data_IF_586751791744
#
_entry.id   IF_586751791744
#
_cell.length_a   1.000
_cell.length_b   1.000
_cell.length_c   1.000
_cell.angle_alpha   90.00
_cell.angle_beta   90.00
_cell.angle_gamma   90.00
#
_symmetry.space_group_name_H-M   'P 1'
#
loop_
_entity.id
_entity.type
_entity.pdbx_description
1 polymer ?
#
# COMPACT_ATOMS: atom_id res chain seq x y z
N UNK A 1 18.69 -16.15 -36.70
CA UNK A 1 17.84 -14.71 -36.52
C UNK A 1 18.79 -13.70 -35.69
N UNK A 2 19.01 -12.70 -35.87
CA UNK A 2 19.86 -11.72 -34.53
C UNK A 2 18.63 -11.76 -33.33
N UNK A 3 19.84 -12.01 -32.61
CA UNK A 3 18.95 -12.34 -31.10
C UNK A 3 18.30 -11.11 -30.82
N UNK A 4 16.77 -10.59 -30.40
CA UNK A 4 16.13 -9.35 -29.68
C UNK A 4 16.56 -9.22 -28.86
N UNK A 5 17.23 -7.98 -28.45
CA UNK A 5 17.31 -6.95 -27.32
C UNK A 5 15.88 -7.04 -27.03
N UNK A 6 15.51 -7.86 -25.51
CA UNK A 6 13.99 -7.61 -24.96
C UNK A 6 14.08 -5.89 -24.91
N UNK A 7 12.76 -5.39 -25.10
CA UNK A 7 12.39 -4.25 -25.19
C UNK A 7 11.69 -4.16 -24.16
N UNK A 8 12.52 -3.40 -23.09
CA UNK A 8 11.21 -3.05 -21.86
C UNK A 8 10.33 -1.99 -22.11
N UNK A 9 9.25 -2.09 -21.35
CA UNK A 9 8.29 -1.32 -21.60
C UNK A 9 9.01 0.42 -20.62
N UNK A 10 8.54 1.33 -21.47
CA UNK A 10 9.08 2.80 -20.21
C UNK A 10 9.07 2.98 -18.96
N UNK A 11 9.87 3.12 -18.10
CA UNK A 11 9.91 2.88 -16.37
C UNK A 11 10.45 1.67 -16.11
N UNK A 12 10.61 0.46 -17.31
CA UNK A 12 10.71 -1.06 -16.26
C UNK A 12 12.28 -0.70 -16.62
N UNK A 13 12.86 -1.13 -15.36
CA UNK A 13 14.16 -1.51 -15.52
C UNK A 13 14.63 -2.73 -14.93
N UNK A 14 15.44 -3.65 -15.43
CA UNK A 14 16.05 -5.24 -15.18
C UNK A 14 17.76 -4.81 -14.25
N UNK A 15 17.54 -5.31 -13.08
CA UNK A 15 18.49 -5.72 -12.32
C UNK A 15 18.92 -6.72 -11.82
N UNK A 16 20.27 -6.40 -12.18
CA UNK A 16 21.37 -7.96 -12.32
C UNK A 16 21.69 -8.14 -10.33
N UNK A 17 21.28 -9.10 -10.46
CA UNK A 17 21.28 -10.16 -9.23
C UNK A 17 22.78 -10.87 -8.43
N UNK A 18 23.39 -10.76 -10.07
CA UNK A 18 24.89 -11.43 -9.61
C UNK A 18 24.99 -12.98 -9.96
N UNK A 19 23.84 -13.24 -11.17
CA UNK A 19 23.62 -14.24 -11.93
C UNK A 19 22.32 -14.21 -12.96
N UNK A 20 21.67 -13.84 -11.78
CA UNK A 20 20.10 -13.58 -12.36
C UNK A 20 19.45 -12.16 -12.69
N UNK A 21 18.09 -12.28 -12.28
CA UNK A 21 18.09 -10.69 -12.47
C UNK A 21 16.25 -9.78 -12.26
N UNK A 22 16.39 -9.40 -11.76
CA UNK A 22 15.31 -8.36 -11.69
C UNK A 22 14.27 -7.89 -12.26
N UNK A 23 12.97 -7.70 -13.34
CA UNK A 23 12.36 -7.09 -14.14
C UNK A 23 11.65 -6.00 -12.92
N UNK A 24 11.49 -4.82 -12.88
CA UNK A 24 10.47 -3.47 -11.68
C UNK A 24 10.19 -2.92 -12.76
N UNK A 25 8.62 -2.38 -12.61
CA UNK A 25 8.04 -1.09 -13.10
C UNK A 25 8.21 -0.01 -11.82
N UNK A 26 8.83 1.27 -12.59
CA UNK A 26 9.05 3.15 -11.63
C UNK A 26 7.60 2.94 -10.78
N UNK A 27 6.95 3.07 -11.96
CA UNK A 27 5.40 3.51 -11.34
C UNK A 27 4.38 2.64 -10.74
N UNK A 28 4.54 1.18 -11.12
CA UNK A 28 3.27 0.22 -10.40
C UNK A 28 4.29 -0.71 -9.71
N UNK A 29 3.36 -1.35 -9.08
CA UNK A 29 3.75 -2.95 -8.00
C UNK A 29 4.46 -3.80 -8.80
N UNK A 30 4.76 -4.25 -9.50
CA UNK A 30 5.31 -5.05 -11.07
C UNK A 30 6.67 -5.63 -10.42
N UNK A 31 6.80 -6.67 -10.06
CA UNK A 31 8.25 -7.36 -10.45
C UNK A 31 7.80 -8.73 -10.74
N UNK A 32 9.38 -9.09 -11.80
CA UNK A 32 9.58 -10.24 -12.18
C UNK A 32 10.98 -10.34 -12.14
N UNK A 33 11.08 -12.36 -11.58
CA UNK A 33 12.41 -12.72 -11.85
C UNK A 33 12.76 -13.22 -12.85
N UNK A 34 14.26 -12.62 -13.38
CA UNK A 34 14.28 -13.24 -14.32
C UNK A 34 15.53 -14.64 -14.23
N UNK A 35 15.39 -15.53 -14.61
CA UNK A 35 16.69 -16.80 -14.64
C UNK A 35 17.65 -16.12 -15.12
N UNK A 36 18.74 -16.84 -14.40
CA UNK A 36 20.33 -16.76 -15.11
C UNK A 36 20.50 -16.73 -17.35
N UNK A 37 19.70 -18.37 -17.79
CA UNK A 37 19.25 -17.91 -19.03
C UNK A 37 18.86 -16.89 -19.49
N UNK A 38 17.90 -16.49 -19.15
CA UNK A 38 17.09 -15.33 -19.57
C UNK A 38 18.06 -13.86 -19.22
N UNK A 39 18.50 -13.54 -18.73
CA UNK A 39 19.43 -12.73 -18.44
C UNK A 39 20.05 -12.60 -19.65
N UNK A 40 20.92 -13.68 -19.74
CA UNK A 40 21.78 -13.43 -21.20
C UNK A 40 20.72 -13.18 -22.37
N UNK A 41 19.64 -13.15 -22.55
CA UNK A 41 18.59 -12.60 -23.68
C UNK A 41 18.30 -11.06 -23.91
N UNK A 42 18.10 -10.95 -22.29
CA UNK A 42 17.21 -9.76 -21.59
C UNK A 42 18.35 -8.81 -21.62
N UNK A 43 19.66 -9.13 -21.41
CA UNK A 43 20.72 -7.57 -21.01
C UNK A 43 21.46 -7.48 -22.24
N UNK A 44 22.11 -8.82 -22.83
CA UNK A 44 23.13 -9.55 -23.86
C UNK A 44 22.61 -9.64 -25.41
N UNK A 45 21.24 -9.54 -25.73
CA UNK A 45 21.08 -9.77 -27.24
C UNK A 45 21.69 -11.12 -27.29
N UNK A 46 21.80 -12.53 -26.73
CA UNK A 46 22.03 -13.57 -26.96
C UNK A 46 21.01 -14.24 -27.99
N UNK A 47 21.35 -15.21 -28.80
CA UNK A 47 20.54 -15.98 -29.82
C UNK A 47 19.61 -17.24 -28.23
N UNK A 48 18.22 -17.31 -28.62
CA UNK A 48 18.17 -18.53 -27.26
C UNK A 48 18.18 -19.72 -28.08
N UNK A 49 18.73 -20.25 -26.97
CA UNK A 49 19.29 -22.13 -27.95
C UNK A 49 17.58 -22.39 -27.98
N UNK A 50 17.60 -23.62 -28.87
CA UNK A 50 16.32 -24.00 -29.22
C UNK A 50 15.81 -25.18 -28.29
N UNK A 51 16.59 -25.46 -27.03
CA UNK A 51 15.90 -26.12 -26.24
C UNK A 51 14.84 -25.24 -25.24
N UNK A 52 15.65 -23.96 -25.57
CA UNK A 52 15.19 -22.89 -24.34
C UNK A 52 13.97 -22.04 -25.20
N UNK A 53 13.61 -22.13 -26.63
CA UNK A 53 12.32 -21.48 -26.87
C UNK A 53 11.02 -21.51 -26.21
N UNK A 54 10.66 -22.80 -25.70
CA UNK A 54 9.42 -22.47 -25.55
C UNK A 54 8.65 -21.92 -23.80
N UNK A 55 10.11 -22.21 -23.01
CA UNK A 55 10.69 -21.58 -21.80
C UNK A 55 10.69 -19.77 -22.15
N UNK A 56 11.45 -19.64 -22.74
CA UNK A 56 11.72 -17.86 -23.77
C UNK A 56 10.12 -17.62 -23.77
N UNK A 57 9.27 -17.74 -24.47
CA UNK A 57 7.83 -18.11 -24.87
C UNK A 57 6.88 -17.11 -24.11
N UNK A 58 6.92 -18.32 -22.79
CA UNK A 58 6.26 -18.31 -21.65
C UNK A 58 6.75 -17.06 -20.87
N UNK A 59 7.61 -16.85 -20.73
CA UNK A 59 8.55 -16.22 -19.91
C UNK A 59 7.83 -14.54 -20.42
N UNK A 60 8.64 -14.50 -21.89
CA UNK A 60 7.97 -12.81 -22.66
C UNK A 60 6.36 -13.09 -22.56
N UNK A 61 5.50 -13.93 -22.88
CA UNK A 61 3.69 -13.99 -22.20
C UNK A 61 3.26 -13.52 -21.37
N UNK A 62 4.18 -14.21 -19.66
CA UNK A 62 4.08 -13.31 -18.72
C UNK A 62 4.54 -11.59 -18.74
N UNK A 63 5.66 -11.77 -18.86
CA UNK A 63 5.57 -10.62 -18.74
C UNK A 63 5.64 -8.97 -19.65
N UNK A 64 4.76 -9.44 -20.86
CA UNK A 64 3.87 -8.26 -21.26
C UNK A 64 2.55 -8.92 -20.36
N UNK A 65 2.15 -9.94 -19.85
CA UNK A 65 0.83 -9.63 -19.81
C UNK A 65 0.85 -8.94 -18.21
N UNK A 66 2.20 -8.90 -17.77
CA UNK A 66 2.64 -7.74 -16.62
C UNK A 66 3.04 -6.34 -17.20
N UNK A 67 2.54 -6.20 -17.94
CA UNK A 67 3.40 -4.83 -19.00
C UNK A 67 4.98 -4.77 -18.94
N UNK A 68 5.57 -5.38 -18.15
CA UNK A 68 7.37 -5.10 -17.78
C UNK A 68 8.12 -4.90 -19.34
N UNK A 69 7.24 -5.41 -20.75
CA UNK A 69 8.09 -5.46 -21.93
C UNK A 69 7.27 -5.66 -23.16
N UNK A 70 7.28 -4.59 -23.89
CA UNK A 70 6.75 -4.30 -25.09
C UNK A 70 6.89 -5.65 -26.06
N UNK A 71 5.73 -5.13 -26.96
CA UNK A 71 5.25 -6.42 -28.26
C UNK A 71 6.68 -6.09 -29.37
N UNK A 72 7.38 -6.75 -29.87
CA UNK A 72 7.53 -6.52 -31.32
C UNK A 72 6.87 -6.17 -32.02
N UNK A 73 6.64 -4.78 -32.12
CA UNK A 73 5.49 -4.38 -33.43
C UNK A 73 6.27 -4.53 -34.71
N UNK A 74 5.53 -5.35 -36.08
CA UNK A 74 6.03 -4.80 -37.13
C UNK A 74 5.42 -2.86 -37.18
N UNK A 75 5.84 -2.95 -38.14
CA UNK A 75 5.81 -1.42 -38.26
C UNK A 75 4.45 -1.14 -39.11
N UNK A 76 3.70 -0.76 -38.43
CA UNK A 76 2.00 -0.20 -38.91
C UNK A 76 0.97 -1.20 -39.00
N UNK A 77 0.57 -1.18 -37.96
CA UNK A 77 -0.78 -1.78 -37.33
C UNK A 77 -1.75 -0.42 -36.75
N UNK A 78 -2.41 0.54 -37.33
CA UNK A 78 -3.44 1.18 -36.54
C UNK A 78 -4.29 0.71 -35.69
N UNK A 79 -4.09 0.91 -34.33
CA UNK A 79 -5.20 0.27 -33.22
C UNK A 79 -6.46 0.43 -33.61
N UNK A 80 -7.32 -0.78 -34.37
CA UNK A 80 -8.59 -0.32 -34.74
C UNK A 80 -9.34 -0.75 -33.08
N UNK A 81 -9.68 0.18 -32.54
CA UNK A 81 -10.32 1.11 -31.81
C UNK A 81 -11.76 0.73 -31.82
N UNK A 82 -12.10 -0.66 -32.43
CA UNK A 82 -13.87 -0.60 -32.61
C UNK A 82 -14.19 -2.34 -31.21
N UNK A 83 -14.95 -2.23 -30.31
CA UNK A 83 -16.51 -1.58 -30.37
C UNK A 83 -16.27 -0.79 -28.91
N UNK A 84 -17.30 0.26 -29.03
CA UNK A 84 -18.24 0.50 -27.91
C UNK A 84 -19.35 0.70 -28.82
N UNK A 85 -20.26 0.00 -28.14
CA UNK A 85 -21.53 0.30 -28.40
C UNK A 85 -21.83 2.30 -28.42
N UNK A 86 -21.98 2.54 -29.98
CA UNK A 86 -21.84 4.12 -30.02
C UNK A 86 -24.12 4.41 -29.35
N UNK A 87 -24.54 3.36 -28.84
CA UNK A 87 -26.04 3.87 -28.31
C UNK A 87 -25.68 4.44 -26.80
N UNK A 88 -24.56 4.52 -26.14
CA UNK A 88 -24.29 4.57 -24.91
C UNK A 88 -23.64 5.78 -24.58
N UNK A 89 -22.86 6.13 -25.36
CA UNK A 89 -21.94 7.60 -24.96
C UNK A 89 -22.91 8.80 -25.64
N UNK A 90 -23.84 8.36 -26.48
CA UNK A 90 -25.38 9.63 -26.83
C UNK A 90 -26.15 9.88 -25.23
N UNK A 91 -26.07 8.80 -24.40
CA UNK A 91 -27.14 9.13 -23.59
C UNK A 91 -26.37 9.45 -22.11
N UNK A 92 -25.04 9.25 -22.04
CA UNK A 92 -24.30 10.64 -20.88
C UNK A 92 -23.91 11.51 -21.51
N UNK A 93 -24.12 12.32 -22.30
CA UNK A 93 -24.10 13.85 -23.07
C UNK A 93 -24.58 14.64 -22.15
N UNK A 94 -26.48 14.27 -21.65
CA UNK A 94 -27.21 14.98 -21.58
C UNK A 94 -27.52 14.80 -19.76
N UNK A 95 -27.21 13.93 -19.12
CA UNK A 95 -27.76 13.91 -17.54
C UNK A 95 -27.14 15.46 -17.16
N UNK A 96 -28.40 16.52 -17.15
CA UNK A 96 -27.88 18.00 -16.13
C UNK A 96 -28.44 17.53 -14.77
N UNK A 97 -26.94 17.70 -14.06
CA UNK A 97 -27.17 17.47 -12.37
C UNK A 97 -26.72 18.90 -11.98
N UNK A 98 -27.66 19.29 -10.99
CA UNK A 98 -27.89 20.51 -10.31
C UNK A 98 -26.46 20.85 -9.42
N UNK A 99 -25.74 19.55 -9.15
CA UNK A 99 -24.71 19.75 -8.52
C UNK A 99 -23.92 18.43 -8.70
N UNK A 100 -22.45 18.73 -8.20
CA UNK A 100 -21.57 17.12 -8.14
C UNK A 100 -22.09 16.04 -7.64
N UNK A 101 -22.28 14.94 -8.06
CA UNK A 101 -22.67 13.64 -8.43
C UNK A 101 -21.53 12.31 -8.73
N UNK A 102 -20.97 11.56 -7.46
CA UNK A 102 -20.22 10.71 -7.80
C UNK A 102 -21.21 9.62 -7.68
N UNK A 103 -21.21 8.40 -8.74
CA UNK A 103 -22.03 7.14 -8.97
C UNK A 103 -20.92 6.16 -8.90
N UNK A 104 -21.25 5.88 -7.47
CA UNK A 104 -19.84 4.08 -7.38
C UNK A 104 -20.46 2.43 -7.85
N UNK A 105 -20.14 2.34 -8.46
CA UNK A 105 -20.58 0.53 -8.92
C UNK A 105 -19.41 0.02 -7.71
N UNK A 106 -20.37 -0.79 -6.56
CA UNK A 106 -19.83 -1.70 -6.24
C UNK A 106 -20.79 -3.27 -6.59
N UNK A 107 -20.06 -4.36 -5.89
CA UNK A 107 -20.57 -5.72 -5.76
C UNK A 107 -20.61 -6.14 -4.82
N UNK A 108 -21.49 -7.02 -4.06
CA UNK A 108 -21.94 -7.65 -2.81
C UNK A 108 -20.89 -8.62 -2.58
N UNK A 109 -19.81 -8.85 -1.66
CA UNK A 109 -18.86 -9.61 -1.44
C UNK A 109 -17.31 -9.21 -2.31
N UNK A 110 -17.23 -7.93 -2.40
CA UNK A 110 -16.11 -7.09 -2.73
C UNK A 110 -15.82 -6.38 -1.26
N UNK A 111 -14.81 -7.03 -0.81
CA UNK A 111 -13.97 -6.46 0.59
C UNK A 111 -13.86 -5.06 0.56
N UNK A 112 -13.63 -4.63 -0.59
CA UNK A 112 -13.12 -3.26 -0.78
C UNK A 112 -14.22 -2.06 -0.94
N UNK A 113 -15.36 -2.40 -1.87
CA UNK A 113 -16.84 -1.88 -1.31
C UNK A 113 -17.41 -1.93 -0.22
N UNK A 114 -17.54 -2.71 0.62
CA UNK A 114 -17.61 -2.79 1.80
C UNK A 114 -16.77 -2.12 2.79
N UNK A 115 -15.85 -1.78 2.83
CA UNK A 115 -14.56 -1.08 3.40
C UNK A 115 -14.71 0.47 2.86
N UNK A 116 -15.31 1.05 1.64
CA UNK A 116 -16.28 2.08 1.43
C UNK A 116 -17.16 2.76 1.70
N UNK A 117 -18.14 1.76 1.39
CA UNK A 117 -19.19 1.87 2.58
C UNK A 117 -19.04 2.26 4.05
N UNK A 118 -18.07 1.73 4.71
CA UNK A 118 -18.11 2.30 5.91
C UNK A 118 -17.37 3.57 6.30
N UNK A 119 -16.28 3.73 5.35
CA UNK A 119 -15.78 4.78 5.45
C UNK A 119 -16.87 6.10 4.82
N UNK A 120 -17.47 5.84 3.87
CA UNK A 120 -18.41 7.09 3.48
C UNK A 120 -19.75 7.28 4.77
N UNK A 121 -19.78 6.03 5.08
CA UNK A 121 -20.76 5.90 5.92
C UNK A 121 -20.41 7.24 7.90
N UNK A 122 -19.00 7.17 7.76
CA UNK A 122 -18.13 7.39 9.00
C UNK A 122 -18.08 8.87 8.54
N UNK A 123 -18.21 9.11 7.13
CA UNK A 123 -17.88 10.59 6.41
C UNK A 123 -19.52 11.40 6.01
N UNK A 124 -20.46 11.13 6.41
CA UNK A 124 -22.10 10.89 5.98
C UNK A 124 -22.40 12.87 6.71
N UNK A 125 -22.03 13.06 7.81
CA UNK A 125 -22.01 14.33 8.39
C UNK A 125 -20.87 15.25 7.28
N UNK A 126 -19.69 14.84 7.16
CA UNK A 126 -18.95 15.80 6.32
C UNK A 126 -19.54 16.08 4.80
N UNK A 127 -19.79 14.42 4.12
CA UNK A 127 -20.82 14.78 3.18
C UNK A 127 -22.14 15.86 2.88
N UNK A 128 -22.58 15.33 3.88
CA UNK A 128 -24.07 16.18 3.79
C UNK A 128 -23.51 17.90 3.87
N UNK A 129 -22.46 18.64 4.21
CA UNK A 129 -21.96 20.00 4.12
C UNK A 129 -21.45 20.25 2.81
N UNK A 130 -21.07 18.99 1.95
CA UNK A 130 -20.36 19.45 0.51
C UNK A 130 -20.91 19.45 -0.61
N UNK A 131 -22.78 20.01 -0.40
CA UNK A 131 -23.53 20.48 -1.58
C UNK A 131 -23.09 19.21 -3.17
N UNK A 132 -23.11 17.87 -2.59
CA UNK A 132 -22.69 16.88 -3.53
C UNK A 132 -23.24 15.65 -2.82
N UNK A 133 -23.60 14.84 -4.23
CA UNK A 133 -23.77 13.30 -3.59
C UNK A 133 -22.99 12.38 -4.30
N UNK A 134 -23.26 11.55 -3.19
CA UNK A 134 -22.73 10.02 -3.68
C UNK A 134 -23.25 8.98 -3.64
N UNK A 135 -23.35 8.20 -4.46
CA UNK A 135 -25.03 6.88 -4.55
C UNK A 135 -23.66 5.94 -5.09
N UNK A 136 -24.36 5.08 -3.97
CA UNK A 136 -23.56 3.75 -4.36
C UNK A 136 -24.87 2.98 -4.80
N UNK A 137 -23.99 2.08 -5.92
CA UNK A 137 -24.91 1.42 -6.61
C UNK A 137 -24.60 -0.08 -6.96
N UNK A 138 -25.26 -1.08 -6.88
CA UNK A 138 -24.75 -2.60 -6.79
C UNK A 138 -25.99 -3.43 -7.18
N UNK A 139 -25.83 -4.69 -5.99
CA UNK A 139 -26.57 -5.33 -5.71
C UNK A 139 -27.59 -4.71 -4.53
N UNK A 140 -28.77 -4.89 -4.63
CA UNK A 140 -29.89 -4.33 -3.65
C UNK A 140 -30.47 -2.82 -3.84
N UNK A 141 -31.02 -1.91 -2.57
CA UNK A 141 -31.24 -0.54 -2.67
C UNK A 141 -29.70 0.69 -2.93
N UNK A 142 -30.10 1.31 -3.89
CA UNK A 142 -28.80 2.31 -3.90
C UNK A 142 -28.93 3.20 -2.55
N UNK A 143 -27.83 3.61 -1.89
CA UNK A 143 -27.33 4.18 -0.96
C UNK A 143 -26.65 5.32 -1.23
N UNK A 144 -27.54 6.59 -0.88
CA UNK A 144 -26.96 8.26 -0.79
C UNK A 144 -26.49 8.49 0.18
N UNK A 145 -25.45 9.62 -0.03
CA UNK A 145 -24.50 10.19 1.28
C UNK A 145 -24.60 11.44 0.67
N UNK A 146 -24.83 12.42 1.94
CA UNK A 146 -24.75 14.15 1.24
C UNK A 146 -26.01 14.54 0.64
N UNK A 147 -25.83 15.07 -0.56
CA UNK A 147 -27.29 16.04 -0.71
C UNK A 147 -28.30 15.19 -1.73
N UNK A 148 -29.64 15.32 -0.78
CA UNK A 148 -30.60 14.17 -1.16
C UNK A 148 -30.60 14.37 -3.20
N UNK A 149 -30.87 12.82 -3.83
CA UNK A 149 -31.44 13.14 -5.17
C UNK A 149 -32.80 12.79 -4.79
N UNK A 150 -33.55 13.02 -5.84
CA UNK A 150 -34.62 12.53 -6.84
C UNK A 150 -35.03 10.99 -6.90
N UNK A 151 -36.16 10.68 -6.77
CA UNK A 151 -36.14 9.22 -6.66
C UNK A 151 -36.33 8.32 -8.03
N UNK A 152 -35.85 9.52 -9.55
CA UNK A 152 -35.85 9.47 -10.71
C UNK A 152 -34.81 9.68 -11.29
N UNK A 153 -34.53 10.98 -10.61
CA UNK A 153 -32.75 10.77 -10.66
C UNK A 153 -31.64 9.84 -10.49
N UNK A 154 -31.99 8.88 -9.50
CA UNK A 154 -31.26 7.88 -8.94
C UNK A 154 -31.05 6.84 -10.05
N UNK A 155 -32.34 6.38 -10.58
CA UNK A 155 -32.65 5.57 -11.50
C UNK A 155 -31.53 5.64 -13.16
N UNK A 156 -31.98 7.17 -13.48
CA UNK A 156 -30.81 7.51 -14.52
C UNK A 156 -29.69 7.39 -14.08
N UNK A 157 -29.09 8.10 -13.16
CA UNK A 157 -27.75 7.58 -12.40
C UNK A 157 -27.16 6.55 -12.11
N UNK A 158 -27.90 5.56 -11.86
CA UNK A 158 -26.89 4.11 -11.80
C UNK A 158 -27.12 2.95 -13.33
N UNK A 159 -27.94 3.78 -14.42
CA UNK A 159 -27.78 3.56 -15.74
C UNK A 159 -26.38 3.74 -16.22
N UNK A 160 -26.23 5.14 -15.92
CA UNK A 160 -24.83 5.85 -16.71
C UNK A 160 -23.77 4.67 -15.71
N UNK A 161 -23.66 4.34 -14.88
CA UNK A 161 -22.95 3.64 -14.02
C UNK A 161 -22.75 2.54 -14.15
N UNK A 162 -23.54 1.91 -15.19
CA UNK A 162 -23.88 0.52 -15.13
C UNK A 162 -22.38 0.16 -16.32
N UNK A 163 -22.50 0.87 -17.15
CA UNK A 163 -21.57 0.48 -18.02
C UNK A 163 -20.04 0.63 -17.40
N UNK A 164 -19.53 1.13 -16.14
CA UNK A 164 -18.60 0.91 -15.66
C UNK A 164 -17.77 -0.29 -14.51
N UNK A 165 -19.81 -0.94 -14.72
CA UNK A 165 -19.56 -2.17 -13.85
C UNK A 165 -18.18 -3.43 -14.34
N UNK A 166 -17.80 -3.39 -15.84
CA UNK A 166 -17.26 -4.11 -16.67
C UNK A 166 -15.99 -4.11 -16.19
N UNK A 167 -15.82 -2.61 -15.94
CA UNK A 167 -14.35 -2.16 -15.44
C UNK A 167 -13.14 -2.91 -14.44
N UNK A 168 -14.28 -3.41 -13.49
CA UNK A 168 -14.23 -3.82 -12.11
C UNK A 168 -14.68 -3.43 -10.78
N UNK A 169 -14.33 -3.45 -9.70
CA UNK A 169 -14.72 -2.66 -8.84
C UNK A 169 -13.90 -2.34 -7.31
N UNK A 170 -13.87 -0.82 -6.97
CA UNK A 170 -14.92 -0.09 -7.23
C UNK A 170 -14.49 0.36 -8.67
N UNK A 171 -15.73 1.01 -9.02
CA UNK A 171 -15.54 1.91 -10.54
C UNK A 171 -16.64 3.09 -10.41
N UNK A 172 -16.77 3.85 -10.74
CA UNK A 172 -17.27 5.36 -10.33
C UNK A 172 -17.60 6.46 -11.87
N UNK A 173 -18.94 6.74 -11.89
CA UNK A 173 -19.07 7.93 -12.63
C UNK A 173 -19.09 9.17 -11.63
N UNK A 174 -17.99 10.25 -12.20
CA UNK A 174 -17.99 11.44 -11.67
C UNK A 174 -18.67 13.03 -12.80
N UNK A 175 -20.21 13.47 -11.86
CA UNK A 175 -20.96 14.12 -12.68
C UNK A 175 -20.31 15.30 -12.06
N UNK A 176 -20.77 16.65 -12.90
CA UNK A 176 -20.58 18.00 -12.60
C UNK A 176 -21.37 19.04 -13.54
N UNK A 177 -21.58 20.05 -12.50
CA UNK A 177 -22.91 20.58 -13.54
C UNK A 177 -21.97 21.67 -14.82
N UNK A 178 -22.87 20.97 -15.79
CA UNK A 178 -21.84 21.83 -17.33
C UNK A 178 -21.08 20.91 -18.04
N UNK A 179 -20.52 20.10 -17.17
CA UNK A 179 -19.15 18.65 -17.49
C UNK A 179 -19.72 17.85 -17.97
N UNK A 180 -18.86 16.98 -19.11
CA UNK A 180 -19.73 15.86 -18.97
C UNK A 180 -19.22 14.82 -18.09
N UNK A 181 -20.04 13.66 -18.20
CA UNK A 181 -19.33 12.62 -17.37
C UNK A 181 -17.63 12.06 -17.48
N UNK A 182 -17.21 12.12 -16.05
CA UNK A 182 -15.66 11.36 -15.86
C UNK A 182 -16.03 10.22 -15.65
N UNK A 183 -15.52 9.03 -15.98
CA UNK A 183 -15.19 7.47 -15.71
C UNK A 183 -14.04 7.64 -14.93
N UNK A 184 -14.24 6.99 -13.73
CA UNK A 184 -13.01 6.90 -12.75
C UNK A 184 -13.14 4.66 -12.30
N UNK A 185 -11.49 4.47 -12.60
CA UNK A 185 -11.48 3.14 -12.21
C UNK A 185 -10.85 3.08 -11.15
N UNK A 186 -11.06 2.02 -10.21
CA UNK A 186 -10.34 1.46 -8.63
C UNK A 186 -10.47 2.41 -7.43
N UNK A 187 -10.25 1.91 -6.49
CA UNK A 187 -9.93 2.55 -5.23
C UNK A 187 -9.21 4.26 -5.45
N UNK A 188 -8.03 4.29 -5.70
CA UNK A 188 -7.32 5.46 -5.51
C UNK A 188 -8.10 6.23 -6.68
N UNK A 189 -8.48 6.18 -7.50
CA UNK A 189 -9.07 7.18 -8.49
C UNK A 189 -10.59 7.53 -7.54
N UNK A 190 -11.35 7.07 -7.16
CA UNK A 190 -13.02 6.96 -6.29
C UNK A 190 -12.37 7.96 -5.61
N UNK A 191 -11.53 7.63 -4.64
CA UNK A 191 -10.94 8.17 -3.20
C UNK A 191 -10.60 9.64 -3.36
N UNK A 192 -9.75 9.73 -4.38
CA UNK A 192 -9.72 11.13 -4.86
C UNK A 192 -10.45 11.90 -5.56
N UNK A 193 -11.27 11.24 -6.02
CA UNK A 193 -12.56 12.24 -6.62
C UNK A 193 -13.28 12.82 -5.37
N UNK A 194 -13.86 11.78 -4.13
CA UNK A 194 -14.33 11.59 -3.05
C UNK A 194 -13.35 12.77 -2.33
N UNK A 195 -12.51 13.02 -2.14
CA UNK A 195 -11.66 14.06 -1.56
C UNK A 195 -11.78 15.22 -2.60
N UNK A 196 -11.47 15.46 -3.94
CA UNK A 196 -11.50 16.63 -4.30
C UNK A 196 -13.12 17.20 -4.83
N UNK A 197 -13.86 16.35 -4.25
CA UNK A 197 -15.40 17.05 -3.60
C UNK A 197 -15.92 17.57 -3.05
N UNK A 198 -14.39 16.96 -1.71
CA UNK A 198 -14.55 17.64 -0.24
C UNK A 198 -13.81 19.01 -0.11
N UNK A 199 -13.51 19.33 -0.98
CA UNK A 199 -12.44 20.56 -1.13
C UNK A 199 -10.78 20.46 -0.71
N UNK A 200 -10.75 19.02 -0.74
CA UNK A 200 -9.43 18.81 -0.12
C UNK A 200 -8.51 18.46 -0.98
N UNK A 201 -7.30 18.33 -1.30
CA UNK A 201 -6.47 17.98 -2.03
C UNK A 201 -5.41 16.37 -2.15
N UNK A 202 -6.29 15.68 -2.86
CA UNK A 202 -5.63 14.65 -2.80
C UNK A 202 -3.90 14.45 -2.72
N UNK A 203 -3.43 15.17 -3.23
CA UNK A 203 -1.73 14.72 -2.78
C UNK A 203 -1.15 15.40 -1.26
N UNK A 204 -2.61 15.46 -0.56
CA UNK A 204 -2.01 16.10 0.46
C UNK A 204 -3.41 15.60 1.53
N UNK A 205 -3.98 14.35 1.44
CA UNK A 205 -4.64 13.68 1.91
C UNK A 205 -4.48 11.84 2.06
N UNK A 206 -4.36 11.34 3.19
CA UNK A 206 -3.60 9.85 3.06
C UNK A 206 -4.89 9.27 2.32
N UNK A 207 -4.08 8.12 1.27
CA UNK A 207 -5.45 7.25 1.34
C UNK A 207 -4.51 5.99 1.41
N UNK A 208 -4.82 5.06 1.98
CA UNK A 208 -4.93 3.70 2.21
C UNK A 208 -5.96 2.99 1.77
N UNK A 209 -5.33 1.57 0.60
CA UNK A 209 -6.18 0.62 0.69
C UNK A 209 -6.40 -0.20 1.49
N UNK A 210 -7.62 -0.97 1.83
CA UNK A 210 -7.22 -1.96 2.57
C UNK A 210 -6.35 -3.17 1.98
N UNK A 211 -5.46 -3.84 2.78
CA UNK A 211 -4.63 -4.58 2.63
C UNK A 211 -4.71 -5.97 2.93
N UNK A 212 -6.40 -6.35 3.31
CA UNK A 212 -6.35 -7.59 3.92
C UNK A 212 -8.28 -7.93 3.83
N UNK A 213 -8.42 -9.18 3.09
CA UNK A 213 -9.40 -9.49 3.08
C UNK A 213 -10.70 -9.90 4.63
N UNK A 214 -9.56 -9.46 5.85
CA UNK A 214 -10.05 -9.15 7.10
C UNK A 214 -11.13 -8.34 7.63
N UNK A 215 -11.87 -8.62 6.47
CA UNK A 215 -13.36 -7.60 7.08
C UNK A 215 -13.86 -7.66 8.01
N UNK A 216 -13.62 -8.46 9.12
CA UNK A 216 -14.06 -8.69 10.37
C UNK A 216 -14.11 -7.63 11.31
N UNK A 217 -13.18 -6.57 10.71
CA UNK A 217 -13.81 -5.19 12.02
C UNK A 217 -14.41 -4.18 11.11
N UNK A 218 -14.15 -4.16 9.78
CA UNK A 218 -14.55 -2.91 9.31
C UNK A 218 -16.04 -2.34 9.11
N UNK A 219 -17.19 -2.96 9.44
CA UNK A 219 -18.78 -3.07 8.13
C UNK A 219 -19.88 -1.91 9.31
N UNK A 220 -18.81 -1.37 10.41
CA UNK A 220 -20.08 -0.30 11.02
C UNK A 220 -19.61 0.63 11.05
N UNK A 221 -20.91 1.43 11.62
CA UNK A 221 -20.74 3.22 11.70
C UNK A 221 -19.81 3.21 12.93
N UNK A 222 -19.17 4.22 12.73
CA UNK A 222 -18.30 4.90 13.90
C UNK A 222 -18.61 5.89 14.72
N UNK A 223 -18.34 6.09 15.86
CA UNK A 223 -18.72 7.25 17.05
C UNK A 223 -18.39 8.84 16.94
N UNK A 224 -17.25 8.08 15.77
CA UNK A 224 -16.28 9.51 15.95
C UNK A 224 -15.30 9.72 14.41
N UNK A 225 -15.20 10.44 13.39
CA UNK A 225 -14.06 10.63 12.56
C UNK A 225 -13.42 12.46 12.72
N UNK A 226 -12.36 12.14 12.93
CA UNK A 226 -11.23 13.25 13.31
C UNK A 226 -10.05 13.39 11.92
N UNK A 227 -9.98 14.76 11.70
CA UNK A 227 -8.79 14.76 11.24
C UNK A 227 -7.38 15.16 11.78
N UNK A 228 -6.20 14.96 11.53
CA UNK A 228 -5.49 15.08 11.95
C UNK A 228 -4.30 15.26 10.97
N UNK A 229 -3.08 16.06 11.44
CA UNK A 229 -2.47 16.47 10.18
C UNK A 229 -0.71 15.76 10.24
N UNK A 230 -0.24 15.13 9.60
CA UNK A 230 0.89 14.45 9.59
C UNK A 230 1.64 15.47 8.74
N UNK A 231 2.71 16.40 9.36
CA UNK A 231 3.74 17.16 8.82
C UNK A 231 2.94 17.83 7.49
N UNK A 232 2.06 18.14 7.25
CA UNK A 232 0.93 18.79 6.07
C UNK A 232 0.19 17.40 4.86
N UNK A 233 -0.13 16.66 5.74
CA UNK A 233 -0.60 15.74 5.40
C UNK A 233 -1.87 15.25 6.43
N UNK A 234 -3.42 15.03 5.94
CA UNK A 234 -4.35 15.06 6.12
C UNK A 234 -4.71 13.46 7.04
N UNK A 235 -5.04 13.09 7.83
CA UNK A 235 -5.18 11.76 8.13
C UNK A 235 -6.55 11.30 8.91
N UNK A 236 -7.45 11.04 8.13
CA UNK A 236 -8.45 10.35 8.79
C UNK A 236 -8.30 9.44 10.22
N UNK A 237 -8.69 9.75 11.53
CA UNK A 237 -8.91 9.00 12.70
C UNK A 237 -10.03 8.34 12.89
N UNK A 238 -10.43 7.20 13.00
CA UNK A 238 -12.10 6.91 13.51
C UNK A 238 -12.05 6.34 14.94
N UNK A 239 -13.01 6.79 16.01
CA UNK A 239 -12.78 6.00 16.92
C UNK A 239 -14.75 5.70 17.12
N UNK A 240 -14.56 3.79 17.93
CA UNK A 240 -15.72 3.59 18.41
C UNK A 240 -15.63 3.11 19.73
N UNK A 241 -16.39 3.79 20.17
CA UNK A 241 -16.50 3.62 21.40
C UNK A 241 -16.03 5.31 22.57
N UNK A 242 -16.61 5.01 23.84
CA UNK A 242 -16.24 6.18 24.48
C UNK A 242 -15.04 6.69 24.54
N UNK A 243 -14.41 5.62 25.51
CA UNK A 243 -13.16 5.56 25.56
C UNK A 243 -12.33 5.93 24.48
N UNK A 244 -12.16 5.17 23.34
CA UNK A 244 -11.30 5.71 22.05
C UNK A 244 -11.79 6.85 21.65
N UNK A 245 -12.88 7.35 21.56
CA UNK A 245 -13.27 8.83 21.47
C UNK A 245 -12.57 9.99 22.17
N UNK A 246 -12.43 9.58 23.43
CA UNK A 246 -11.70 10.28 24.38
C UNK A 246 -10.24 10.52 23.58
N UNK A 247 -9.58 9.37 23.25
CA UNK A 247 -8.07 8.93 22.95
C UNK A 247 -7.97 10.21 21.97
N UNK A 248 -8.82 9.90 21.03
CA UNK A 248 -8.78 10.65 19.61
C UNK A 248 -8.73 11.96 19.90
N UNK A 249 -9.51 12.33 20.59
CA UNK A 249 -10.39 13.50 20.95
C UNK A 249 -8.73 14.37 21.81
N UNK A 250 -8.05 13.76 22.51
CA UNK A 250 -6.58 14.10 22.94
C UNK A 250 -5.80 14.45 21.93
N UNK A 251 -5.67 12.99 21.23
CA UNK A 251 -4.50 13.57 19.86
C UNK A 251 -4.66 14.75 19.41
N UNK A 252 -6.10 15.39 18.71
CA UNK A 252 -6.30 16.32 17.83
C UNK A 252 -6.09 17.76 19.21
N UNK A 253 -6.47 17.54 19.59
CA UNK A 253 -6.36 19.18 20.82
C UNK A 253 -4.64 18.90 20.89
N UNK A 254 -3.85 18.09 20.44
CA UNK A 254 -2.33 18.39 20.72
C UNK A 254 -1.71 19.00 19.05
N UNK A 255 -2.63 18.34 18.44
CA UNK A 255 -2.48 18.91 16.62
C UNK A 255 -3.16 19.36 16.41
N UNK A 256 -4.00 20.40 17.04
CA UNK A 256 -4.45 21.60 16.14
C UNK A 256 -3.67 22.55 16.60
N UNK A 257 -3.00 23.29 15.46
CA UNK A 257 -2.17 23.90 15.57
C UNK A 257 -2.05 24.73 13.71
N UNK A 258 -3.01 23.97 13.00
CA UNK A 258 -3.25 24.15 11.93
C UNK A 258 -4.94 24.49 11.59
N UNK A 259 -4.95 25.17 11.15
CA UNK A 259 -6.61 25.35 10.51
C UNK A 259 -6.53 24.83 9.46
N UNK A 260 -7.13 23.87 9.10
CA UNK A 260 -7.66 23.99 7.88
C UNK A 260 -9.12 23.18 7.52
N UNK A 261 -9.68 23.41 6.84
CA UNK A 261 -11.33 23.23 6.46
C UNK A 261 -10.86 21.78 5.95
N UNK A 262 -12.05 21.12 6.60
CA UNK A 262 -11.61 19.38 6.72
C UNK A 262 -12.86 19.20 5.81
N UNK A 263 -12.96 19.14 4.61
CA UNK A 263 -13.55 18.54 3.83
C UNK A 263 -13.76 17.00 3.90
N UNK A 264 -13.86 16.37 2.83
CA UNK A 264 -14.01 14.75 3.33
C UNK A 264 -12.31 13.87 3.54
N UNK A 265 -12.28 13.12 4.14
CA UNK A 265 -10.98 12.86 4.39
C UNK A 265 -11.21 11.28 4.79
N UNK A 266 -10.58 10.06 4.28
CA UNK A 266 -11.07 9.12 4.41
C UNK A 266 -10.15 8.79 5.57
N UNK A 267 -11.08 7.61 6.23
CA UNK A 267 -10.68 6.52 6.74
C UNK A 267 -9.77 5.93 6.83
N UNK A 268 -8.23 6.61 7.40
CA UNK A 268 -7.21 5.69 7.18
C UNK A 268 -6.83 5.14 8.71
N UNK A 269 -6.93 5.39 9.39
CA UNK A 269 -6.98 4.98 11.11
C UNK A 269 -8.15 4.76 11.73
N UNK A 270 -8.28 3.11 12.09
CA UNK A 270 -9.17 3.20 13.39
C UNK A 270 -8.93 2.65 15.12
N UNK A 271 -9.61 3.18 15.68
CA UNK A 271 -9.24 3.03 17.02
C UNK A 271 -10.47 2.06 17.91
N UNK A 272 -10.20 0.39 18.46
CA UNK A 272 -11.51 0.14 19.12
C UNK A 272 -10.88 -0.29 20.36
N UNK A 273 -11.99 -0.02 21.36
CA UNK A 273 -11.90 -1.10 22.69
C UNK A 273 -12.78 -2.47 23.04
N UNK A 274 -12.37 -3.45 22.07
CA UNK A 274 -13.31 -5.05 22.23
C UNK A 274 -12.81 -5.30 24.12
N UNK A 275 -13.89 -4.96 24.81
CA UNK A 275 -13.10 -5.56 26.25
C UNK A 275 -12.07 -4.54 26.93
N UNK A 276 -11.52 -4.99 27.24
CA UNK A 276 -10.05 -4.77 27.82
C UNK A 276 -8.65 -4.60 27.23
N UNK A 277 -8.96 -4.36 25.98
CA UNK A 277 -7.78 -5.12 25.13
C UNK A 277 -8.08 -3.21 23.95
N UNK A 278 -7.09 -2.67 23.67
CA UNK A 278 -6.88 -1.16 22.59
C UNK A 278 -6.28 -1.92 21.22
N UNK A 279 -7.49 -1.73 20.28
CA UNK A 279 -6.76 -2.10 18.62
C UNK A 279 -6.63 -1.25 17.92
N UNK A 280 -5.51 -0.49 17.33
CA UNK A 280 -5.09 0.62 16.02
C UNK A 280 -5.29 -0.54 14.62
N UNK A 281 -6.02 -0.07 14.15
CA UNK A 281 -6.18 -0.57 12.75
C UNK A 281 -5.87 0.06 11.67
N UNK A 282 -5.29 0.17 10.60
CA UNK A 282 -5.09 1.10 9.58
C UNK A 282 -5.30 0.26 7.79
N UNK A 283 -6.65 0.81 7.34
CA UNK A 283 -7.26 0.31 6.61
C UNK A 283 -7.88 -0.72 7.39
N UNK A 284 -7.70 -2.27 6.53
CA UNK A 284 -7.84 -3.66 7.29
C UNK A 284 -7.02 -4.13 7.99
N UNK A 285 -5.50 -3.47 8.43
CA UNK A 285 -4.37 -4.58 9.08
C UNK A 285 -4.59 -3.99 10.17
N UNK A 286 -4.56 -5.33 11.40
CA UNK A 286 -4.14 -4.69 12.48
C UNK A 286 -2.88 -4.19 13.08
N UNK A 287 -2.63 -2.82 13.39
CA UNK A 287 -0.98 -2.62 13.10
C UNK A 287 -0.21 -2.53 14.77
N UNK A 288 -1.51 -2.26 15.90
CA UNK A 288 -0.93 -2.28 17.30
C UNK A 288 -2.11 -2.96 18.02
N UNK A 289 -1.31 -2.97 19.36
CA UNK A 289 -2.63 -3.43 19.94
C UNK A 289 -1.98 -2.73 21.81
N UNK A 290 -2.80 -2.14 22.42
CA UNK A 290 -1.97 -1.91 23.82
C UNK A 290 -3.53 -1.86 25.20
N UNK A 291 -2.94 -1.93 26.40
CA UNK A 291 -3.65 -2.45 27.41
C UNK A 291 -4.09 -1.07 28.09
N UNK A 292 -3.55 -0.20 27.69
CA UNK A 292 -4.24 1.39 28.43
C UNK A 292 -4.53 2.47 27.42
N UNK A 293 -5.05 3.17 27.61
CA UNK A 293 -5.83 4.84 26.65
C UNK A 293 -4.32 5.18 26.47
N UNK A 294 -3.17 5.85 27.60
CA UNK A 294 -1.96 6.07 27.52
C UNK A 294 -1.03 5.89 26.15
N UNK A 295 -0.98 4.26 26.65
CA UNK A 295 -0.24 3.49 25.53
C UNK A 295 -0.89 3.58 24.26
N UNK A 296 -1.93 3.60 23.85
CA UNK A 296 -2.99 4.17 22.79
C UNK A 296 -2.34 5.19 21.88
N UNK A 297 -2.79 6.36 22.61
CA UNK A 297 -2.33 7.60 22.36
C UNK A 297 -0.69 7.62 22.26
N UNK A 298 -0.27 7.00 22.97
CA UNK A 298 1.43 7.52 22.13
C UNK A 298 1.70 6.26 21.38
N UNK A 299 0.81 5.30 20.89
CA UNK A 299 1.26 4.47 19.68
C UNK A 299 0.47 5.46 18.60
N UNK A 300 -0.71 6.02 18.15
CA UNK A 300 -1.79 6.86 17.30
C UNK A 300 -0.07 8.15 17.52
N UNK A 301 0.45 8.96 18.17
CA UNK A 301 0.76 9.47 17.79
C UNK A 301 2.18 9.00 16.65
N UNK A 302 3.13 7.93 17.10
CA UNK A 302 4.23 6.99 16.49
C UNK A 302 3.18 7.03 14.84
N UNK A 303 2.32 6.72 14.98
CA UNK A 303 1.82 6.08 13.63
C UNK A 303 1.32 7.25 13.09
N UNK A 304 0.51 8.39 13.43
CA UNK A 304 0.20 9.57 12.54
C UNK A 304 1.46 10.49 12.00
N UNK A 305 3.02 10.18 12.99
CA UNK A 305 3.86 11.28 12.58
C UNK A 305 4.33 10.22 11.23
N UNK A 306 4.39 9.19 11.50
CA UNK A 306 5.18 8.40 9.89
C UNK A 306 4.32 7.91 9.18
N UNK A 307 3.01 9.05 8.62
CA UNK A 307 2.47 9.49 7.85
C UNK A 307 3.13 10.69 6.57
N UNK A 308 3.94 11.19 7.46
CA UNK A 308 4.44 12.84 7.19
C UNK A 308 5.61 12.04 5.44
N UNK A 309 5.47 12.69 4.90
CA UNK A 309 6.35 12.73 3.56
C UNK A 309 8.27 11.64 3.91
N UNK A 310 8.86 11.00 3.32
CA UNK A 310 9.84 10.73 3.56
C UNK A 310 11.04 12.34 3.29
N UNK A 311 12.28 11.60 4.09
CA UNK A 311 13.07 12.72 3.44
C UNK A 311 13.97 12.26 2.26
N UNK A 312 14.44 13.19 1.55
CA UNK A 312 14.95 12.67 0.05
C UNK A 312 16.26 11.47 -0.41
N UNK A 313 16.40 10.91 1.04
CA UNK A 313 18.16 10.47 1.03
C UNK A 313 16.93 8.90 1.70
N UNK A 314 15.32 9.39 2.09
CA UNK A 314 14.84 7.94 2.77
C UNK A 314 14.02 6.84 1.66
N UNK A 315 14.09 6.43 1.89
CA UNK A 315 13.36 4.98 0.76
C UNK A 315 11.73 4.54 1.58
N UNK A 316 10.88 4.77 1.03
CA UNK A 316 9.76 4.89 2.09
C UNK A 316 9.29 2.72 0.98
N UNK A 317 9.20 1.82 2.29
CA UNK A 317 8.78 0.44 2.27
C UNK A 317 7.84 0.36 2.62
N UNK A 318 6.56 -0.34 1.86
CA UNK A 318 5.25 -0.88 2.11
C UNK A 318 5.31 -2.09 2.49
N UNK A 319 6.26 -2.50 3.63
CA UNK A 319 6.30 -3.96 3.91
C UNK A 319 5.94 -3.52 6.09
N UNK A 320 6.36 -5.05 6.66
CA UNK A 320 5.89 -4.42 8.09
C UNK A 320 7.88 -4.88 8.62
N UNK A 321 8.16 -4.59 9.66
CA UNK A 321 8.81 -4.72 10.81
C UNK A 321 8.78 -5.02 11.97
N UNK A 322 10.08 -5.83 12.34
CA UNK A 322 9.77 -6.37 13.69
C UNK A 322 11.32 -5.69 14.70
N UNK A 323 11.25 -4.90 15.22
CA UNK A 323 11.93 -4.04 16.42
C UNK A 323 12.59 -5.25 17.68
N UNK A 324 13.95 -5.63 17.83
CA UNK A 324 14.69 -5.74 19.29
C UNK A 324 14.50 -4.94 19.88
N UNK A 325 14.67 -4.83 20.93
CA UNK A 325 14.81 -3.55 22.01
C UNK A 325 15.60 -4.29 23.07
N UNK A 326 16.78 -4.45 22.77
CA UNK A 326 17.43 -5.29 24.31
C UNK A 326 17.07 -4.72 25.37
N UNK A 327 16.94 -5.80 26.52
CA UNK A 327 17.24 -5.28 27.66
C UNK A 327 18.27 -3.97 28.41
N UNK A 328 17.79 -3.44 29.62
CA UNK A 328 18.69 -1.92 29.84
C UNK A 328 20.02 -2.40 29.88
N UNK A 329 20.94 -1.88 28.97
CA UNK A 329 22.61 -2.16 28.92
C UNK A 329 22.77 -2.94 27.63
N UNK A 330 22.22 -2.68 26.66
CA UNK A 330 22.71 -3.51 25.16
C UNK A 330 22.46 -2.50 24.16
N UNK A 331 23.46 -1.36 23.74
CA UNK A 331 23.00 -0.29 22.74
C UNK A 331 22.34 -1.02 21.13
N UNK A 332 22.17 -2.42 20.97
CA UNK A 332 22.04 -2.74 19.60
C UNK A 332 20.92 -3.22 19.45
N UNK A 333 20.14 -2.12 19.28
CA UNK A 333 18.63 -2.68 18.79
C UNK A 333 18.84 -2.97 17.74
N UNK A 334 17.62 -4.42 17.00
CA UNK A 334 17.81 -4.83 15.38
C UNK A 334 16.77 -4.84 15.00
N UNK A 335 16.42 -4.53 13.78
CA UNK A 335 15.47 -4.80 12.76
C UNK A 335 15.16 -5.61 11.51
N UNK A 336 14.14 -6.59 12.29
CA UNK A 336 14.24 -7.22 10.62
C UNK A 336 12.60 -6.89 9.75
N UNK A 337 13.21 -7.18 8.56
CA UNK A 337 11.55 -6.66 7.91
C UNK A 337 11.00 -7.76 7.23
N UNK A 338 9.48 -7.81 7.57
CA UNK A 338 8.84 -8.79 7.02
C UNK A 338 7.90 -8.79 6.01
N UNK A 339 6.71 -8.99 5.25
CA UNK A 339 6.01 -9.03 4.25
C UNK A 339 4.57 -8.47 5.28
N UNK A 340 3.98 -7.38 4.89
CA UNK A 340 3.23 -6.45 5.36
C UNK A 340 1.99 -7.38 6.09
N UNK A 341 1.21 -8.02 4.99
CA UNK A 341 0.56 -9.08 5.47
C UNK A 341 0.52 -10.10 5.96
N UNK A 342 2.00 -10.39 6.95
CA UNK A 342 2.24 -10.89 8.40
C UNK A 342 2.09 -9.97 9.35
N UNK A 343 1.84 -8.84 9.40
CA UNK A 343 2.13 -7.57 10.63
C UNK A 343 0.74 -8.35 11.52
N UNK A 344 -0.13 -8.11 11.20
CA UNK A 344 -1.64 -8.75 11.99
C UNK A 344 -1.32 -10.19 12.34
N UNK A 345 -0.59 -10.92 11.83
CA UNK A 345 -0.45 -12.21 12.75
C UNK A 345 0.65 -12.15 13.97
N UNK A 346 1.36 -11.43 13.33
CA UNK A 346 2.85 -10.62 14.89
C UNK A 346 2.05 -9.72 15.80
N UNK A 347 1.25 -9.13 15.38
CA UNK A 347 0.57 -8.28 16.82
C UNK A 347 -0.32 -9.18 17.48
N UNK A 348 -1.31 -10.14 16.64
CA UNK A 348 -2.01 -10.96 17.74
C UNK A 348 -1.03 -11.45 18.78
N UNK A 349 0.22 -11.84 18.29
CA UNK A 349 1.39 -12.12 18.69
C UNK A 349 2.42 -12.04 19.82
N UNK A 350 1.80 -10.44 19.73
CA UNK A 350 2.93 -9.61 20.45
C UNK A 350 3.71 -9.88 21.94
N UNK A 351 2.11 -10.27 22.99
CA UNK A 351 2.76 -10.71 24.11
C UNK A 351 3.90 -12.35 24.07
N UNK A 352 3.96 -13.09 22.94
CA UNK A 352 5.14 -14.09 22.90
C UNK A 352 6.20 -13.29 22.69
N UNK A 353 6.21 -12.63 20.95
CA UNK A 353 7.09 -11.83 20.73
C UNK A 353 7.88 -11.35 21.61
N UNK A 354 7.26 -10.55 22.77
CA UNK A 354 7.65 -9.56 23.49
C UNK A 354 8.57 -10.37 24.83
N UNK A 355 8.14 -11.73 24.99
CA UNK A 355 9.39 -12.25 25.71
C UNK A 355 10.57 -12.84 25.15
N UNK A 356 10.56 -12.69 23.96
CA UNK A 356 11.71 -12.80 23.44
C UNK A 356 12.48 -11.43 22.87
N UNK A 357 12.34 -10.07 23.52
CA UNK A 357 12.82 -8.96 23.50
C UNK A 357 12.27 -8.58 21.56
N UNK A 358 11.36 -9.37 20.74
CA UNK A 358 10.50 -8.47 19.62
C UNK A 358 9.74 -7.76 20.18
N UNK A 359 9.63 -6.98 19.23
CA UNK A 359 7.96 -5.86 18.96
C UNK A 359 7.32 -5.44 17.68
N UNK A 360 6.30 -5.66 17.14
CA UNK A 360 6.00 -4.96 16.08
C UNK A 360 5.94 -3.39 15.83
N UNK A 361 6.77 -2.95 14.83
CA UNK A 361 6.95 -1.73 14.22
C UNK A 361 5.56 -1.26 13.91
N UNK A 362 4.73 -0.31 14.68
CA UNK A 362 3.24 -0.03 14.31
C UNK A 362 3.54 1.21 13.28
N UNK A 363 4.39 1.44 12.74
CA UNK A 363 4.62 2.67 12.04
C UNK A 363 3.86 2.35 10.44
N UNK A 364 3.28 3.35 9.80
CA UNK A 364 3.00 3.34 8.53
C UNK A 364 3.51 2.66 7.25
N UNK A 365 4.79 3.42 7.41
CA UNK A 365 5.70 3.00 6.19
C UNK A 365 6.99 2.48 7.05
N UNK A 366 7.78 1.79 6.81
CA UNK A 366 9.31 1.48 6.83
C UNK A 366 10.22 2.40 6.05
N UNK A 367 10.54 3.00 6.58
CA UNK A 367 11.79 4.18 6.17
C UNK A 367 13.02 3.92 6.34
N UNK A 368 13.60 3.40 5.54
CA UNK A 368 14.53 2.93 5.07
C UNK A 368 16.26 3.89 4.93
N UNK A 369 17.01 4.44 5.55
CA UNK A 369 18.09 4.99 5.07
C UNK A 369 19.38 4.24 4.72
N UNK A 370 20.58 4.55 3.50
CA UNK A 370 21.73 4.09 4.38
C UNK A 370 22.39 4.45 5.27
N UNK A 371 23.47 3.80 5.73
CA UNK A 371 24.33 4.60 7.25
C UNK A 371 25.32 5.26 6.67
N UNK A 372 25.02 6.62 6.75
CA UNK A 372 26.12 7.75 6.82
C UNK A 372 27.37 7.51 7.44
N UNK A 373 28.11 7.06 6.85
CA UNK A 373 29.65 6.66 7.08
C UNK A 373 30.22 8.09 8.36
N UNK A 374 30.04 7.96 9.39
CA UNK A 374 30.58 8.76 10.78
C UNK A 374 30.85 7.89 11.42
N UNK A 375 31.18 6.85 11.18
CA UNK A 375 32.38 5.48 11.98
C UNK A 375 33.99 5.44 11.22
N UNK A 376 34.90 6.10 11.75
CA UNK A 376 36.63 5.91 11.65
C UNK A 376 36.63 4.30 11.35
N UNK A 377 36.73 4.04 9.84
CA UNK A 377 36.79 2.38 9.36
C UNK A 377 36.48 2.64 7.90
N UNK A 378 37.62 2.29 6.70
CA UNK A 378 37.30 2.22 5.68
C UNK A 378 37.12 0.58 5.38
N UNK A 379 36.27 -0.43 6.29
CA UNK A 379 36.49 -1.58 6.07
C UNK A 379 34.68 -2.55 4.99
N UNK A 380 34.87 -3.36 4.55
CA UNK A 380 33.60 -4.02 4.07
C UNK A 380 31.97 -3.93 4.36
N UNK A 381 32.05 -3.47 5.49
CA UNK A 381 31.10 -3.74 6.53
C UNK A 381 30.08 -2.03 6.36
N UNK A 382 30.65 -1.37 6.17
CA UNK A 382 30.34 0.09 5.82
C UNK A 382 28.86 0.46 4.90
N UNK A 383 28.02 0.75 5.67
CA UNK A 383 26.36 1.21 5.43
C UNK A 383 25.33 -0.30 5.39
N UNK A 384 25.14 -1.01 6.47
CA UNK A 384 24.37 -1.79 7.03
C UNK A 384 22.98 -0.59 6.93
N UNK A 385 21.73 -0.76 5.97
CA UNK A 385 20.61 -0.31 6.22
C UNK A 385 20.66 -0.09 7.04
N UNK A 386 19.84 1.16 7.93
CA UNK A 386 19.20 2.00 9.14
C UNK A 386 17.39 1.88 8.57
N UNK A 387 16.73 1.28 9.73
CA UNK A 387 15.33 2.00 10.06
C UNK A 387 15.13 3.38 10.58
N UNK A 388 14.66 4.27 9.70
CA UNK A 388 14.55 5.45 10.42
C UNK A 388 12.64 5.37 11.24
N UNK A 389 12.69 5.27 12.37
CA UNK A 389 11.64 5.47 13.25
C UNK A 389 10.87 7.07 13.41
N UNK A 390 10.03 7.40 12.92
CA UNK A 390 9.58 9.10 13.24
C UNK A 390 9.49 9.07 14.29
N UNK A 391 9.63 10.08 15.23
CA UNK A 391 9.66 10.81 16.70
C UNK A 391 8.81 11.64 16.45
N UNK A 392 7.90 11.65 17.57
CA UNK A 392 7.17 12.97 17.66
C UNK A 392 8.00 14.22 18.00
N UNK A 393 8.70 13.60 19.07
CA UNK A 393 9.96 14.63 19.57
C UNK A 393 10.52 14.96 18.62
N UNK A 394 10.69 14.80 17.10
CA UNK A 394 11.14 15.74 15.91
C UNK A 394 12.63 14.81 15.44
N UNK A 395 13.02 14.28 17.05
CA UNK A 395 14.50 13.04 16.65
C UNK A 395 14.34 11.92 16.57
N UNK A 396 14.62 11.58 14.39
CA UNK A 396 14.36 10.38 14.30
C UNK A 396 14.95 9.35 15.42
N UNK A 397 14.46 8.09 15.19
CA UNK A 397 15.72 6.90 16.23
C UNK A 397 15.91 6.00 14.75
N UNK A 398 17.10 5.69 14.72
CA UNK A 398 17.60 4.79 14.02
C UNK A 398 18.05 3.64 14.10
N UNK A 399 17.49 2.38 13.89
CA UNK A 399 17.70 1.05 14.27
C UNK A 399 18.40 0.48 13.29
N UNK A 400 19.56 -0.46 13.03
CA UNK A 400 20.35 -1.18 11.96
C UNK A 400 18.85 -2.13 11.73
N UNK A 401 19.15 -2.67 10.48
CA UNK A 401 18.31 -3.57 10.08
C UNK A 401 19.28 -5.21 9.51
N UNK A 402 18.67 -5.70 10.40
CA UNK A 402 19.76 -7.14 10.14
C UNK A 402 19.40 -8.09 9.16
N UNK A 403 18.23 -8.34 8.99
CA UNK A 403 17.83 -9.08 7.70
C UNK A 403 16.40 -9.10 7.45
N UNK A 404 15.94 -9.66 6.71
CA UNK A 404 14.67 -9.88 5.82
C UNK A 404 14.14 -11.28 6.73
N UNK A 405 12.70 -11.51 6.47
CA UNK A 405 12.03 -12.65 7.02
C UNK A 405 11.04 -12.37 5.48
N UNK A 406 10.59 -13.46 5.01
CA UNK A 406 10.13 -13.60 3.60
C UNK A 406 9.34 -15.16 3.03
N UNK A 407 8.06 -15.07 2.74
CA UNK A 407 7.47 -16.44 2.13
C UNK A 407 7.90 -16.80 1.26
N UNK A 408 8.23 -18.09 1.45
CA UNK A 408 9.07 -18.60 0.67
C UNK A 408 8.34 -18.64 -0.91
N UNK A 409 8.82 -18.95 -2.05
CA UNK A 409 7.71 -18.84 -3.40
C UNK A 409 6.93 -20.19 -3.70
N UNK A 410 5.92 -19.99 -3.77
CA UNK A 410 4.98 -21.04 -4.08
C UNK A 410 6.13 -22.50 -5.35
N UNK A 411 5.88 -23.11 -5.11
CA UNK A 411 6.27 -24.73 -5.71
C UNK A 411 7.89 -25.30 -5.48
N UNK A 412 7.74 -26.44 -4.92
CA UNK A 412 9.33 -27.18 -4.91
C UNK A 412 10.08 -27.24 -6.49
N UNK A 413 10.50 -25.60 -6.93
CA UNK A 413 11.84 -25.67 -7.73
C UNK A 413 12.87 -25.50 -7.15
N UNK A 414 14.14 -25.85 -8.28
CA UNK A 414 15.42 -26.03 -7.55
C UNK A 414 15.79 -24.65 -6.59
N UNK A 415 16.37 -24.95 -5.45
CA UNK A 415 17.13 -24.24 -4.08
C UNK A 415 17.86 -22.72 -4.56
N UNK A 416 19.05 -23.26 -6.16
CA UNK A 416 19.42 -22.49 -6.83
C UNK A 416 18.66 -20.62 -7.18
N UNK A 417 17.17 -20.60 -6.95
CA UNK A 417 16.64 -19.47 -7.76
C UNK A 417 15.80 -18.88 -6.82
N UNK A 418 15.95 -19.27 -5.36
CA UNK A 418 15.00 -18.90 -4.45
C UNK A 418 15.44 -17.32 -4.24
N UNK A 419 16.77 -17.23 -3.83
CA UNK A 419 17.28 -15.59 -3.38
C UNK A 419 16.50 -14.86 -4.43
N UNK A 420 16.95 -14.65 -5.57
CA UNK A 420 16.48 -13.86 -6.60
C UNK A 420 15.03 -13.30 -6.56
N UNK A 421 14.60 -14.76 -6.54
CA UNK A 421 12.55 -14.69 -6.48
C UNK A 421 12.48 -13.65 -5.02
N UNK A 422 12.92 -13.94 -4.24
CA UNK A 422 12.79 -13.48 -2.99
C UNK A 422 13.23 -11.54 -2.89
N UNK A 423 14.30 -11.50 -3.43
CA UNK A 423 14.79 -10.20 -3.28
C UNK A 423 13.61 -9.59 -4.34
N UNK A 424 13.37 -10.00 -5.52
CA UNK A 424 12.55 -9.24 -6.41
C UNK A 424 11.17 -9.18 -5.53
N UNK A 425 10.59 -10.27 -4.25
CA UNK A 425 9.17 -9.88 -3.57
C UNK A 425 9.30 -8.46 -2.50
N UNK A 426 10.88 -8.42 -2.20
CA UNK A 426 11.45 -7.18 -1.77
C UNK A 426 11.58 -6.10 -1.99
N UNK A 427 12.25 -6.53 -3.42
CA UNK A 427 12.38 -4.54 -3.78
C UNK A 427 10.81 -3.93 -4.32
N UNK A 428 9.83 -5.11 -4.45
CA UNK A 428 8.80 -4.78 -4.69
C UNK A 428 7.90 -3.94 -3.46
N UNK A 429 8.02 -4.21 -2.15
CA UNK A 429 7.89 -3.59 -1.47
C UNK A 429 7.81 -1.71 -1.17
N UNK A 430 9.21 -1.36 -1.96
CA UNK A 430 9.23 0.45 -2.37
C UNK A 430 7.97 0.66 -2.89
N UNK A 431 7.50 1.61 -2.28
CA UNK A 431 6.90 2.45 -2.40
C UNK A 431 6.52 3.28 -4.12
N UNK A 432 5.58 3.02 -4.86
CA UNK A 432 5.88 3.91 -6.32
C UNK A 432 5.27 5.47 -5.98
N UNK A 433 5.29 6.04 -6.91
CA UNK A 433 6.56 6.09 -7.92
C UNK A 433 7.74 6.43 -7.54
N UNK A 434 8.67 5.94 -8.11
CA UNK A 434 10.37 5.58 -8.13
C UNK A 434 10.96 6.15 -8.93
N UNK A 435 12.14 6.88 -8.99
CA UNK A 435 12.82 6.85 -10.12
C UNK A 435 13.89 5.79 -10.14
N UNK A 436 14.36 5.34 -11.46
CA UNK A 436 15.29 4.02 -11.57
C UNK A 436 16.30 4.49 -10.63
N UNK A 437 16.72 5.56 -10.39
CA UNK A 437 17.59 5.60 -9.38
C UNK A 437 17.82 5.12 -8.48
N UNK A 438 16.47 5.59 -7.85
CA UNK A 438 16.29 5.20 -6.31
C UNK A 438 15.97 3.74 -6.24
N UNK A 439 15.36 3.13 -7.22
CA UNK A 439 14.90 1.66 -7.41
C UNK A 439 16.21 0.92 -7.23
N UNK A 440 17.85 1.28 -7.66
CA UNK A 440 18.47 0.20 -7.51
C UNK A 440 19.39 0.77 -6.52
N UNK A 441 19.21 1.80 -5.81
CA UNK A 441 19.95 2.06 -4.37
C UNK A 441 19.09 1.73 -3.46
N UNK A 442 17.57 1.35 -3.67
CA UNK A 442 17.03 0.60 -2.76
C UNK A 442 17.14 -0.30 -2.86
N UNK A 443 17.76 -1.59 -3.84
CA UNK A 443 17.96 -2.68 -4.60
C UNK A 443 19.47 -2.94 -3.74
N UNK A 444 20.26 -2.45 -4.04
CA UNK A 444 21.85 -2.34 -2.82
C UNK A 444 21.32 -2.91 -1.56
N UNK A 445 20.62 -1.59 -1.06
CA UNK A 445 20.77 -1.87 -0.04
C UNK A 445 19.94 -3.84 0.87
N UNK A 446 18.98 -3.97 0.45
CA UNK A 446 18.23 -4.85 0.35
C UNK A 446 18.90 -5.80 0.07
N UNK A 447 19.95 -6.08 -0.86
CA UNK A 447 20.41 -6.79 -1.73
C UNK A 447 21.59 -7.69 -0.47
N UNK A 448 22.05 -6.40 -0.37
CA UNK A 448 22.94 -6.86 1.39
C UNK A 448 22.38 -7.75 2.52
N UNK A 449 21.43 -7.66 2.68
CA UNK A 449 20.69 -8.13 3.53
C UNK A 449 20.84 -9.90 3.69
N UNK A 450 20.91 -10.57 4.82
CA UNK A 450 20.60 -12.08 4.88
C UNK A 450 18.97 -12.10 4.86
N UNK A 451 18.43 -12.90 4.11
CA UNK A 451 17.03 -13.61 3.65
C UNK A 451 16.67 -14.92 4.43
N UNK A 452 15.76 -14.87 5.15
CA UNK A 452 15.81 -15.87 5.62
C UNK A 452 14.08 -16.76 5.03
N UNK A 453 13.83 -17.59 4.33
CA UNK A 453 12.21 -17.89 3.46
C UNK A 453 11.70 -19.06 4.74
N UNK A 454 9.99 -18.65 4.82
CA UNK A 454 9.44 -19.76 5.30
C UNK A 454 7.95 -19.05 5.46
N UNK A 455 7.20 -19.42 6.29
CA UNK A 455 6.05 -19.30 6.72
C UNK A 455 5.66 -18.11 7.98
N UNK A 456 4.99 -17.55 7.68
CA UNK A 456 4.58 -16.50 9.20
C UNK A 456 5.02 -17.24 11.01
N UNK A 457 4.72 -18.51 10.42
CA UNK A 457 4.75 -19.44 11.75
C UNK A 457 5.84 -19.52 12.00
N UNK A 458 7.13 -20.43 10.78
CA UNK A 458 8.60 -20.21 11.04
C UNK A 458 8.89 -19.54 11.29
N UNK A 459 8.51 -18.02 11.17
CA UNK A 459 9.26 -16.75 11.25
C UNK A 459 8.82 -16.48 12.76
N UNK A 460 7.38 -16.96 13.18
CA UNK A 460 7.40 -16.79 14.75
C UNK A 460 8.39 -17.90 15.49
N UNK A 461 8.84 -18.72 14.72
CA UNK A 461 9.87 -19.78 16.03
C UNK A 461 10.81 -19.53 15.78
N UNK A 462 11.43 -18.75 14.75
CA UNK A 462 12.98 -18.26 14.34
C UNK A 462 13.14 -16.77 15.78
N UNK A 463 12.11 -15.80 15.55
CA UNK A 463 12.06 -15.14 16.22
C UNK A 463 11.89 -15.04 17.73
N UNK A 464 11.43 -16.23 18.27
CA UNK A 464 11.20 -16.66 19.60
C UNK A 464 11.83 -17.83 20.03
N UNK A 465 12.75 -18.67 19.52
CA UNK A 465 13.77 -19.67 19.64
C UNK A 465 14.86 -18.78 20.23
N UNK A 466 14.98 -18.93 21.81
CA UNK A 466 16.01 -19.11 22.92
C UNK A 466 17.42 -19.54 22.07
N UNK A 467 17.68 -20.24 20.80
CA UNK A 467 18.93 -20.77 20.91
C UNK A 467 19.65 -20.65 19.72
N UNK A 468 18.74 -19.44 18.88
CA UNK A 468 19.43 -18.69 18.05
C UNK A 468 19.80 -17.02 18.10
N UNK A 469 20.39 -16.54 19.32
CA UNK A 469 20.81 -15.36 19.55
C UNK A 469 21.69 -15.20 18.79
N UNK A 470 22.61 -15.93 18.11
CA UNK A 470 23.42 -15.70 17.21
C UNK A 470 23.03 -16.25 16.16
N UNK A 471 22.81 -15.26 15.33
CA UNK A 471 23.17 -15.15 13.99
C UNK A 471 24.18 -15.55 13.33
N UNK A 472 24.67 -16.45 12.50
CA UNK A 472 25.72 -16.44 11.95
C UNK A 472 26.44 -15.64 10.79
N UNK A 473 27.08 -14.92 10.77
CA UNK A 473 27.97 -14.42 9.78
C UNK A 473 27.37 -14.38 8.40
#
# INVERSE_FOLDING_TARGET
MPGSVLRLTPGTVLLDTGGDGVLLHCTAPVAAYVPPAAMNWAARGAAVPAEHEAAYARCLKAWRSAGLVQDAEPPNSPLSREDSPAGAAGRRAHLAVDRPVLVIVSSPGCGYCLHLRADLEANREALGRLDASVLLVGEGKPVVWGARLSSGGMEELAEVAADTAGSGTPSAVLLAPGDSPRSLHGFGAVTAALIELGGGDPGRTVCEVPTSCSATVGAGPVDTLVTVHARGRAVGVAARGPEPVSVVADLVAEESASGGDTGYVPVTLRVERPRNVWLIFRGGELVARSRSAEETLSLLRRIVAGFGPPESHQFRLLCGALVHTDAPGHADGRVVLVPRNWLSYFVVRSSLLARSGWRPCPDPYVLLEAASGRGPGPGPDSARPVLVHPSPAGIAQRMPVTGVLAQRPDRSRPVAHTRGRALAAIVNWLARPVSPQQLRAAYALVSALPVHLGTREEAMAFLTDPTDAAVPS
#
